data_IF_720583478466
#
_entry.id   IF_720583478466
#
_cell.length_a   1.000
_cell.length_b   1.000
_cell.length_c   1.000
_cell.angle_alpha   90.00
_cell.angle_beta   90.00
_cell.angle_gamma   90.00
#
_symmetry.space_group_name_H-M   'P 1'
#
loop_
_entity.id
_entity.type
_entity.pdbx_description
1 polymer ?
#
# COMPACT_ATOMS: atom_id res chain seq x y z
N UNK A 1 26.28 1.36 -2.99
CA UNK A 1 25.06 0.57 -2.63
C UNK A 1 24.83 1.12 -1.86
N UNK A 2 23.72 1.79 -1.35
CA UNK A 2 22.98 2.15 -0.68
C UNK A 2 21.72 3.26 -0.93
N UNK A 3 20.89 3.61 -0.46
CA UNK A 3 19.93 5.19 0.01
C UNK A 3 19.07 5.38 0.73
N UNK A 4 17.91 3.94 1.27
CA UNK A 4 16.92 4.53 1.86
C UNK A 4 16.91 5.28 3.06
N UNK A 5 18.31 5.38 3.76
CA UNK A 5 18.39 5.91 4.70
C UNK A 5 18.31 7.87 3.93
N UNK A 6 18.95 7.62 3.06
CA UNK A 6 18.87 9.40 2.23
C UNK A 6 17.45 10.10 2.25
N UNK A 7 16.31 9.15 2.18
CA UNK A 7 15.02 8.84 1.75
C UNK A 7 14.58 9.32 2.93
N UNK A 8 14.78 8.95 4.46
CA UNK A 8 14.38 9.21 5.48
C UNK A 8 13.13 10.03 6.08
N UNK A 9 13.73 10.98 5.60
CA UNK A 9 12.80 13.01 5.86
C UNK A 9 11.91 12.92 5.25
N UNK A 10 11.84 11.88 3.91
CA UNK A 10 10.99 12.12 3.42
C UNK A 10 9.63 11.14 3.55
N UNK A 11 10.30 10.00 3.80
CA UNK A 11 9.30 9.23 4.62
C UNK A 11 8.87 9.10 5.59
N UNK A 12 9.19 10.12 6.50
CA UNK A 12 8.54 10.51 7.76
C UNK A 12 7.59 11.06 7.66
N UNK A 13 7.44 12.09 6.49
CA UNK A 13 5.98 12.63 5.97
C UNK A 13 5.11 11.86 5.96
N UNK A 14 5.40 10.63 5.57
CA UNK A 14 3.72 9.34 5.75
C UNK A 14 3.59 8.78 6.76
N UNK A 15 2.62 8.78 7.03
CA UNK A 15 1.65 8.30 8.02
C UNK A 15 2.11 7.37 8.53
N UNK A 16 2.04 5.84 7.92
CA UNK A 16 2.47 4.94 8.28
C UNK A 16 4.02 4.78 8.45
N UNK A 17 4.89 5.04 7.62
CA UNK A 17 6.38 5.15 8.34
C UNK A 17 6.89 5.07 9.55
N UNK A 18 6.13 6.77 9.13
CA UNK A 18 6.54 7.92 10.98
C UNK A 18 6.41 7.07 12.08
N UNK A 19 5.07 5.94 12.27
CA UNK A 19 4.80 5.65 13.18
C UNK A 19 5.12 3.69 13.58
N UNK A 20 6.42 3.82 12.69
CA UNK A 20 6.57 2.19 12.86
C UNK A 20 7.77 2.51 14.05
N UNK A 21 8.22 1.46 14.59
CA UNK A 21 9.24 1.05 15.96
C UNK A 21 10.57 1.48 14.76
N UNK A 22 11.10 2.05 15.38
CA UNK A 22 12.88 2.95 15.16
C UNK A 22 13.55 1.86 14.48
N UNK A 23 13.58 0.70 15.37
CA UNK A 23 14.70 -0.51 14.80
C UNK A 23 13.63 -1.05 13.50
N UNK A 24 12.79 -1.12 13.71
CA UNK A 24 11.84 -1.39 11.95
C UNK A 24 12.14 0.06 10.97
N UNK A 25 11.90 0.81 11.42
CA UNK A 25 12.37 1.72 10.11
C UNK A 25 13.54 1.56 9.44
N UNK A 26 14.90 1.20 10.59
CA UNK A 26 15.89 1.24 9.96
C UNK A 26 16.59 0.18 9.47
N UNK A 27 15.77 -0.86 10.20
CA UNK A 27 15.98 -2.24 8.97
C UNK A 27 15.25 -2.31 7.30
N UNK A 28 14.15 -1.86 7.49
CA UNK A 28 13.40 -1.04 6.42
C UNK A 28 14.36 -0.01 4.72
N UNK A 29 14.64 0.73 5.68
CA UNK A 29 16.08 1.95 5.15
C UNK A 29 17.19 1.22 4.74
N UNK A 30 18.03 -0.16 5.82
CA UNK A 30 19.16 -0.47 5.33
C UNK A 30 18.69 -1.77 4.16
N UNK A 31 17.31 -2.13 3.95
CA UNK A 31 17.02 -2.89 2.38
C UNK A 31 16.85 -2.61 1.61
N UNK A 32 16.28 -1.52 1.53
CA UNK A 32 15.67 -0.44 0.71
C UNK A 32 16.95 0.35 -0.46
N UNK A 33 16.33 -0.65 -1.49
CA UNK A 33 17.40 -0.22 -2.83
C UNK A 33 16.33 0.68 -3.70
N UNK A 34 17.13 1.69 -4.04
CA UNK A 34 16.46 2.64 -5.27
C UNK A 34 15.80 1.98 -6.70
N UNK A 35 15.02 2.23 -6.93
CA UNK A 35 15.03 1.57 -8.47
C UNK A 35 14.63 2.50 -9.34
N UNK A 36 14.84 3.19 -10.50
CA UNK A 36 14.46 3.72 -11.05
C UNK A 36 14.20 3.57 -12.40
N UNK A 37 12.60 3.83 -13.38
CA UNK A 37 12.17 3.48 -14.40
C UNK A 37 11.52 5.06 -14.90
N UNK A 38 12.50 4.49 -16.78
CA UNK A 38 11.65 5.29 -16.98
C UNK A 38 9.86 5.46 -17.84
N UNK A 39 9.37 6.40 -18.83
CA UNK A 39 8.35 6.62 -18.81
C UNK A 39 7.62 5.26 -20.00
N UNK A 40 6.38 4.47 -19.39
CA UNK A 40 6.00 3.41 -20.01
C UNK A 40 6.72 1.89 -19.86
N UNK A 41 7.64 1.62 -18.66
CA UNK A 41 8.05 0.49 -18.03
C UNK A 41 7.81 0.43 -17.40
N UNK A 42 7.25 -0.91 -17.06
CA UNK A 42 7.03 -2.00 -15.99
C UNK A 42 7.69 -1.67 -15.36
N UNK A 43 7.27 -1.76 -13.47
CA UNK A 43 7.87 -2.13 -12.09
C UNK A 43 7.74 -3.53 -11.97
N UNK A 44 6.39 -4.23 -12.02
CA UNK A 44 6.34 -5.59 -12.43
C UNK A 44 4.95 -5.55 -13.01
N UNK A 45 4.64 -6.74 -13.41
CA UNK A 45 3.20 -7.52 -14.25
C UNK A 45 2.66 -8.28 -13.52
N UNK A 46 1.17 -8.41 -13.51
CA UNK A 46 0.25 -9.11 -13.04
C UNK A 46 0.62 -10.52 -13.13
N UNK A 47 0.94 -11.20 -12.19
CA UNK A 47 1.00 -12.72 -12.08
C UNK A 47 2.78 -13.10 -12.16
N UNK A 48 3.26 -11.76 -11.79
CA UNK A 48 4.84 -11.87 -11.38
C UNK A 48 4.65 -12.52 -9.92
N UNK A 49 5.78 -13.49 -9.79
CA UNK A 49 6.35 -13.78 -7.83
C UNK A 49 5.54 -12.26 -7.30
N UNK A 50 5.62 -12.55 -5.93
CA UNK A 50 5.87 -11.62 -4.38
C UNK A 50 7.47 -11.32 -4.46
N UNK A 51 7.55 -10.08 -4.78
CA UNK A 51 8.94 -9.05 -5.39
C UNK A 51 9.42 -8.53 -4.09
N UNK A 52 8.19 -8.15 -3.35
CA UNK A 52 8.51 -7.36 -1.70
C UNK A 52 7.39 -6.20 -1.87
N UNK A 53 8.37 -5.38 -1.07
CA UNK A 53 7.27 -4.03 -0.72
C UNK A 53 8.29 -2.85 -1.56
N UNK A 54 7.36 -2.20 -2.15
CA UNK A 54 7.59 -0.44 -2.65
C UNK A 54 7.17 0.84 -2.29
N UNK A 55 7.49 1.89 -2.29
CA UNK A 55 6.86 2.52 -2.00
C UNK A 55 7.52 4.12 -3.00
N UNK A 56 6.31 5.09 -3.53
CA UNK A 56 6.51 6.14 -5.00
C UNK A 56 7.12 6.92 -4.23
N UNK A 57 8.29 7.29 -4.52
CA UNK A 57 9.25 8.79 -4.03
C UNK A 57 8.41 9.74 -5.04
N UNK A 58 8.81 9.22 -6.10
CA UNK A 58 8.94 10.51 -7.01
C UNK A 58 8.24 9.92 -8.53
N UNK A 59 7.52 10.89 -9.35
CA UNK A 59 6.83 10.35 -10.49
C UNK A 59 5.06 10.42 -10.46
N UNK A 60 4.50 9.43 -11.92
CA UNK A 60 3.44 8.79 -11.60
C UNK A 60 3.35 7.32 -11.91
N UNK A 61 2.54 6.54 -11.19
CA UNK A 61 2.23 5.23 -12.25
C UNK A 61 0.86 4.92 -12.11
N UNK A 62 0.60 3.94 -13.26
CA UNK A 62 -0.47 3.35 -13.48
C UNK A 62 -0.75 1.82 -12.53
N UNK A 63 -1.89 1.31 -11.99
CA UNK A 63 -1.90 0.28 -11.42
C UNK A 63 -2.74 -0.37 -11.99
N UNK A 64 -2.70 -1.21 -12.42
CA UNK A 64 -3.85 -2.67 -13.20
C UNK A 64 -3.81 -1.77 -14.59
N UNK A 65 -4.14 -3.10 -15.60
CA UNK A 65 -4.72 -2.40 -16.79
C UNK A 65 -4.69 -1.90 -17.42
N UNK A 66 -3.96 -1.71 -18.94
CA UNK A 66 -4.82 -0.13 -19.29
C UNK A 66 -6.19 -0.18 -19.83
N UNK A 67 -6.57 -1.23 -19.80
CA UNK A 67 -7.98 -0.91 -20.16
C UNK A 67 -8.74 -0.43 -19.00
N UNK A 68 -8.11 -0.43 -18.10
CA UNK A 68 -9.61 0.09 -16.98
C UNK A 68 -9.46 1.70 -16.84
N UNK A 69 -8.04 2.07 -17.74
CA UNK A 69 -7.96 3.99 -17.66
C UNK A 69 -8.51 4.54 -18.85
N UNK A 70 -9.06 3.51 -20.04
CA UNK A 70 -10.10 3.70 -21.03
C UNK A 70 -11.35 3.60 -20.84
N UNK A 71 -11.58 3.78 -19.51
CA UNK A 71 -13.43 4.04 -19.50
C UNK A 71 -13.91 4.83 -18.13
N UNK A 72 -12.57 5.43 -17.65
CA UNK A 72 -12.54 6.22 -16.54
C UNK A 72 -12.21 7.48 -16.03
N UNK A 73 -12.75 8.12 -15.66
CA UNK A 73 -11.95 9.93 -15.42
C UNK A 73 -10.58 9.49 -15.02
N UNK A 74 -10.72 10.46 -15.18
CA UNK A 74 -8.80 11.25 -14.99
C UNK A 74 -8.42 10.81 -13.79
N UNK A 75 -7.55 9.72 -13.55
CA UNK A 75 -7.03 9.01 -12.54
C UNK A 75 -6.38 10.60 -11.63
N UNK A 76 -7.04 10.20 -10.52
CA UNK A 76 -6.11 11.00 -9.21
C UNK A 76 -4.52 10.93 -9.21
N UNK A 77 -3.80 11.98 -9.10
CA UNK A 77 -2.34 11.78 -8.89
C UNK A 77 -2.39 10.84 -7.22
N UNK A 78 -1.49 10.03 -7.53
CA UNK A 78 -0.80 8.94 -6.24
C UNK A 78 0.04 10.16 -4.90
N UNK A 79 -0.54 10.58 -3.87
CA UNK A 79 0.16 10.81 -2.86
C UNK A 79 1.25 10.07 -3.04
N UNK A 80 2.43 11.25 -2.33
CA UNK A 80 3.82 10.70 -2.12
C UNK A 80 4.42 10.94 -0.52
N UNK A 81 4.88 10.32 -0.14
CA UNK A 81 5.36 8.36 -0.46
C UNK A 81 3.82 7.86 -0.15
N UNK A 82 4.12 6.89 -1.20
CA UNK A 82 3.27 5.56 -1.28
C UNK A 82 3.11 4.61 -1.08
N UNK A 83 3.63 3.96 -0.21
CA UNK A 83 3.57 2.30 -0.24
C UNK A 83 2.64 1.52 -0.77
N UNK A 84 3.45 0.46 -1.25
CA UNK A 84 2.50 -0.85 -1.83
C UNK A 84 3.20 -2.20 -2.36
N UNK A 85 2.30 -2.81 -2.59
CA UNK A 85 3.02 -4.51 -2.41
C UNK A 85 3.24 -5.53 -1.41
N UNK A 86 1.87 -4.94 -0.19
CA UNK A 86 2.10 -5.30 0.85
C UNK A 86 1.18 -6.63 0.92
N UNK A 87 -0.19 -7.05 0.25
CA UNK A 87 -0.64 -7.84 -0.18
C UNK A 87 -0.29 -9.08 -0.13
N UNK A 88 1.09 -9.31 -0.94
CA UNK A 88 1.38 -10.67 -1.00
C UNK A 88 2.47 -10.73 -0.24
N UNK A 89 2.91 -9.45 0.78
CA UNK A 89 3.68 -10.17 1.59
C UNK A 89 2.67 -11.24 3.25
N UNK A 90 1.39 -10.71 2.86
CA UNK A 90 0.17 -11.76 3.61
C UNK A 90 0.06 -13.01 3.10
N UNK A 91 -0.34 -13.29 1.95
CA UNK A 91 -1.46 -14.28 1.39
C UNK A 91 -0.03 -14.83 0.60
N UNK A 92 1.29 -14.90 0.26
CA UNK A 92 2.01 -15.07 -0.95
C UNK A 92 1.63 -15.47 -1.94
N UNK A 93 0.70 -14.98 -2.52
CA UNK A 93 -0.03 -15.05 -3.82
C UNK A 93 0.73 -13.82 -5.11
N UNK A 94 0.82 -14.40 -6.46
CA UNK A 94 1.43 -13.46 -7.39
C UNK A 94 0.60 -12.15 -7.73
N UNK A 95 1.46 -10.65 -7.96
CA UNK A 95 0.79 -9.75 -8.05
C UNK A 95 -0.36 -9.58 -8.81
N UNK A 96 -1.45 -9.03 -8.16
CA UNK A 96 -2.96 -8.67 -8.56
C UNK A 96 -2.76 -7.94 -9.85
N UNK A 97 -1.90 -7.05 -9.55
CA UNK A 97 -1.59 -5.88 -10.44
C UNK A 97 -0.25 -5.65 -11.51
N UNK A 98 -0.19 -5.57 -12.79
CA UNK A 98 1.01 -4.90 -13.12
C UNK A 98 1.04 -3.35 -12.47
N UNK A 99 2.00 -2.71 -12.64
CA UNK A 99 2.49 -1.29 -12.30
C UNK A 99 3.28 -0.87 -13.35
N UNK A 100 3.02 0.32 -13.83
CA UNK A 100 3.92 1.04 -14.84
C UNK A 100 4.03 2.68 -14.59
N UNK A 101 5.04 2.93 -15.06
CA UNK A 101 5.37 4.26 -14.90
C UNK A 101 4.97 5.16 -16.19
N UNK A 102 4.52 6.35 -15.69
CA UNK A 102 3.58 7.47 -17.06
C UNK A 102 4.63 8.13 -17.25
N UNK A 103 5.65 8.22 -15.90
CA UNK A 103 6.41 9.56 -16.21
C UNK A 103 7.95 9.18 -15.87
N UNK A 104 8.88 9.86 -15.70
CA UNK A 104 10.15 8.80 -14.74
C UNK A 104 9.84 8.82 -13.56
N UNK A 105 10.20 8.01 -12.77
CA UNK A 105 9.74 7.42 -11.71
C UNK A 105 11.10 7.43 -10.53
N UNK A 106 10.76 7.46 -9.37
CA UNK A 106 11.82 6.64 -8.69
C UNK A 106 10.96 5.95 -7.71
N UNK A 107 11.60 4.82 -7.23
CA UNK A 107 11.26 3.60 -6.23
C UNK A 107 11.75 3.72 -5.24
N UNK A 108 11.99 3.58 -3.99
CA UNK A 108 12.55 2.41 -3.43
C UNK A 108 11.70 0.71 -3.56
N UNK A 109 12.59 -0.04 -2.94
CA UNK A 109 12.37 -1.28 -3.36
C UNK A 109 13.16 -2.47 -2.11
N UNK A 110 12.12 -2.62 -0.66
CA UNK A 110 12.12 -3.73 -0.19
C UNK A 110 12.32 -4.82 -0.19
N UNK A 111 13.30 -5.66 -0.48
CA UNK A 111 13.41 -6.95 -1.38
C UNK A 111 12.16 -8.24 0.00
N UNK A 112 11.30 -9.29 -1.18
CA UNK A 112 10.45 -9.97 -0.11
C UNK A 112 11.46 -10.99 0.52
N UNK A 113 12.34 -11.39 0.10
CA UNK A 113 13.00 -12.44 0.97
C UNK A 113 13.55 -11.97 2.19
N UNK A 114 13.95 -10.82 2.15
CA UNK A 114 14.26 -10.17 3.43
C UNK A 114 12.63 -9.26 4.55
N UNK A 115 11.85 -9.43 3.71
CA UNK A 115 10.71 -9.34 4.77
C UNK A 115 10.18 -10.31 5.23
N UNK A 116 9.96 -11.53 4.56
CA UNK A 116 9.87 -12.42 4.83
C UNK A 116 10.59 -12.96 6.26
N UNK A 117 11.97 -13.09 6.24
CA UNK A 117 12.80 -13.71 7.10
C UNK A 117 13.08 -12.50 8.41
N UNK A 118 12.77 -11.24 8.15
CA UNK A 118 12.53 -10.12 9.38
C UNK A 118 10.99 -10.67 10.33
N UNK A 119 10.04 -10.92 9.45
CA UNK A 119 8.90 -10.92 9.68
C UNK A 119 8.85 -12.57 10.68
N UNK A 120 9.55 -13.37 10.50
CA UNK A 120 10.05 -14.97 10.98
C UNK A 120 10.65 -14.80 12.32
N UNK A 121 11.62 -13.93 11.81
CA UNK A 121 12.60 -13.14 13.32
C UNK A 121 11.60 -12.28 14.41
N UNK A 122 11.16 -11.51 14.31
CA UNK A 122 10.09 -10.50 14.64
C UNK A 122 9.02 -10.77 14.68
N UNK A 123 8.16 -11.68 14.93
CA UNK A 123 6.78 -11.77 14.30
C UNK A 123 5.59 -10.48 14.81
N UNK A 124 6.21 -9.75 16.10
CA UNK A 124 5.39 -8.69 16.27
C UNK A 124 5.23 -7.37 15.67
N UNK A 125 6.04 -7.63 14.48
CA UNK A 125 6.16 -6.15 13.32
C UNK A 125 4.96 -6.56 12.24
N UNK A 126 3.92 -7.92 12.35
CA UNK A 126 3.16 -8.16 11.53
C UNK A 126 2.11 -7.30 11.79
N UNK A 127 1.65 -6.48 12.65
CA UNK A 127 0.97 -5.68 13.09
C UNK A 127 0.75 -4.60 12.57
N UNK A 128 2.43 -3.87 12.50
CA UNK A 128 2.63 -2.76 11.58
C UNK A 128 2.85 -2.58 10.06
N UNK A 129 2.92 -3.92 9.51
CA UNK A 129 2.22 -4.34 8.10
C UNK A 129 0.97 -4.42 7.97
N UNK A 130 0.35 -5.04 8.53
CA UNK A 130 -1.62 -5.21 8.88
C UNK A 130 -1.61 -3.50 8.87
N UNK A 131 -1.35 -2.54 10.05
CA UNK A 131 -1.91 -1.12 9.79
C UNK A 131 -1.91 -0.62 8.18
N UNK A 132 -1.03 -0.72 7.66
CA UNK A 132 -0.45 -0.34 6.52
C UNK A 132 -1.51 -1.01 5.21
N UNK A 133 -1.85 -1.80 5.35
CA UNK A 133 -2.77 -2.90 4.36
C UNK A 133 -4.04 -2.08 5.13
N UNK A 134 -4.73 -2.05 6.48
CA UNK A 134 -5.80 -1.81 6.27
C UNK A 134 -5.66 -0.41 6.33
N UNK A 135 -4.98 0.75 6.50
CA UNK A 135 -4.96 2.13 5.67
C UNK A 135 -4.99 2.44 4.26
N UNK A 136 -4.95 1.55 3.51
CA UNK A 136 -5.31 1.21 2.02
C UNK A 136 -6.81 0.79 1.72
N UNK A 137 -6.97 0.14 2.53
CA UNK A 137 -8.67 -0.58 2.04
C UNK A 137 -9.49 0.62 3.00
N UNK A 138 -9.42 1.91 3.52
CA UNK A 138 -9.61 2.71 4.08
C UNK A 138 -10.95 2.06 5.54
N UNK A 139 -9.88 0.91 5.62
CA UNK A 139 -10.11 0.55 6.84
C UNK A 139 -9.13 0.95 8.26
N UNK A 140 -10.03 1.46 9.24
CA UNK A 140 -8.92 1.84 10.60
C UNK A 140 -9.19 0.42 10.77
N UNK A 141 -7.97 0.05 11.05
CA UNK A 141 -7.87 -1.13 12.67
C UNK A 141 -8.21 -0.49 13.49
N UNK A 142 -9.60 -0.20 13.91
CA UNK A 142 -9.78 0.10 14.84
C UNK A 142 -9.40 -1.08 15.69
N UNK A 143 -9.23 -0.87 17.53
CA UNK A 143 -9.15 -1.76 18.24
C UNK A 143 -10.40 -2.63 18.35
N UNK A 144 -10.19 -3.91 17.99
CA UNK A 144 -11.33 -4.45 18.30
C UNK A 144 -12.61 -4.34 20.02
N UNK A 145 -11.64 -4.52 20.84
CA UNK A 145 -12.15 -3.44 22.39
C UNK A 145 -13.06 -2.39 22.08
N UNK A 146 -12.46 -1.51 21.27
CA UNK A 146 -12.98 0.14 21.16
C UNK A 146 -14.39 -0.22 20.14
N UNK A 147 -14.16 -1.27 18.95
CA UNK A 147 -15.11 -1.10 18.04
C UNK A 147 -16.74 -1.61 18.59
N UNK A 148 -16.46 -2.75 20.07
CA UNK A 148 -17.29 -3.34 21.14
C UNK A 148 -18.00 -2.78 21.77
N UNK A 149 -17.42 -1.43 22.44
CA UNK A 149 -17.81 -0.44 23.05
C UNK A 149 -19.08 0.26 22.42
N UNK A 150 -18.50 0.41 21.02
CA UNK A 150 -19.68 1.64 19.99
C UNK A 150 -21.07 1.14 20.18
N UNK A 151 -21.97 2.31 20.33
CA UNK A 151 -23.36 2.08 20.16
C UNK A 151 -23.98 1.39 18.72
N UNK A 152 -24.93 0.80 19.05
CA UNK A 152 -25.72 0.05 17.96
C UNK A 152 -25.17 0.65 16.52
N UNK A 153 -26.33 2.15 16.38
CA UNK A 153 -25.88 2.74 15.45
C UNK A 153 -24.56 3.39 14.68
N UNK A 154 -24.42 3.58 15.81
CA UNK A 154 -22.57 3.69 15.30
C UNK A 154 -21.82 2.22 14.41
N UNK A 155 -22.24 1.17 15.09
CA UNK A 155 -21.54 0.02 13.89
C UNK A 155 -21.90 -0.33 12.85
N UNK A 156 -23.15 0.36 12.79
CA UNK A 156 -24.50 0.03 11.52
C UNK A 156 -23.33 1.08 10.68
N UNK A 157 -23.50 2.67 10.84
CA UNK A 157 -22.84 3.63 10.74
C UNK A 157 -21.65 3.42 9.98
N UNK A 158 -20.82 2.69 10.50
CA UNK A 158 -19.26 2.05 10.38
C UNK A 158 -19.55 1.22 9.22
N UNK A 159 -20.37 0.06 9.29
CA UNK A 159 -20.08 -1.15 8.27
C UNK A 159 -20.88 -0.41 6.68
N UNK A 160 -22.32 0.50 6.95
CA UNK A 160 -22.60 1.40 5.84
C UNK A 160 -21.79 2.01 4.73
N UNK A 161 -20.31 1.84 5.75
CA UNK A 161 -19.52 3.15 5.17
C UNK A 161 -18.46 2.18 4.57
N UNK A 162 -17.94 1.36 5.03
CA UNK A 162 -17.02 -0.01 4.83
C UNK A 162 -17.38 -0.43 3.18
N UNK A 163 -18.47 -0.78 3.29
CA UNK A 163 -19.53 -1.33 1.76
C UNK A 163 -19.69 -0.10 1.05
N UNK A 164 -19.49 1.26 1.18
CA UNK A 164 -19.98 2.32 0.24
C UNK A 164 -18.48 2.68 -0.22
N UNK A 165 -17.48 2.22 1.00
CA UNK A 165 -16.21 2.78 0.10
C UNK A 165 -15.55 1.59 -0.61
N UNK A 166 -15.96 0.30 -0.79
CA UNK A 166 -15.87 -1.10 -1.35
C UNK A 166 -13.93 -1.09 -0.93
N UNK A 167 -13.63 -0.80 0.22
CA UNK A 167 -12.23 -1.22 0.50
C UNK A 167 -11.41 -0.50 -0.38
N UNK A 168 -11.58 0.33 -0.58
CA UNK A 168 -10.07 1.62 -1.10
C UNK A 168 -10.91 3.43 -0.71
N UNK A 169 -9.83 4.49 -1.02
CA UNK A 169 -10.09 5.68 -1.68
C UNK A 169 -11.41 5.78 -2.46
N UNK A 170 -12.24 6.73 -2.67
CA UNK A 170 -13.13 6.92 -3.98
C UNK A 170 -12.58 6.99 -5.17
N UNK A 171 -13.18 6.08 -5.92
CA UNK A 171 -13.72 5.87 -7.06
C UNK A 171 -15.19 7.13 -6.93
N UNK A 172 -15.25 8.16 -7.47
CA UNK A 172 -16.38 9.21 -7.34
C UNK A 172 -17.91 8.29 -8.21
N UNK A 173 -18.01 7.03 -8.69
CA UNK A 173 -18.23 6.51 -9.13
C UNK A 173 -20.12 6.45 -7.89
N UNK A 174 -20.92 6.46 -8.10
CA UNK A 174 -21.88 6.21 -7.14
C UNK A 174 -22.19 4.69 -7.18
N UNK A 175 -22.30 3.79 -6.24
CA UNK A 175 -22.53 2.81 -6.37
C UNK A 175 -23.64 2.34 -6.16
N UNK A 176 -24.98 1.85 -6.19
CA UNK A 176 -26.03 1.30 -6.40
C UNK A 176 -25.77 0.04 -5.46
N UNK A 177 -25.93 -0.21 -3.92
CA UNK A 177 -26.03 -1.61 -3.23
C UNK A 177 -27.59 -2.08 -3.39
N UNK A 178 -28.21 -3.20 -4.18
CA UNK A 178 -29.27 -3.47 -4.37
C UNK A 178 -29.16 -4.60 -2.79
N UNK A 179 -30.08 -4.13 -2.21
CA UNK A 179 -30.72 -5.26 -0.88
C UNK A 179 -31.63 -5.78 -1.03
N UNK A 180 -31.69 -7.47 -1.75
CA UNK A 180 -32.53 -8.25 -1.44
C UNK A 180 -33.32 -9.03 -0.41
#
# INVERSE_FOLDING_TARGET
MTNGVLWRSSLLSGYWFSHLPAALQDSLLHAARQVRKTPGKLLFEKGATPCGLYVLMEGNVRIGGAHLQRLGPRQEPIPRPYWFGEVSLFDDLPRRFDVCSLDQTIFLHVPHSFLVSLLEQHPEYWRSFAALLSQKLGLPLQNPEKLRQLPPRSLVAWRLLLLSEGYGPLSHARRLIALD
#
